data_IF_095361009121
#
_entry.id   IF_095361009121
#
_cell.length_a   1.000
_cell.length_b   1.000
_cell.length_c   1.000
_cell.angle_alpha   90.00
_cell.angle_beta   90.00
_cell.angle_gamma   90.00
#
_symmetry.space_group_name_H-M   'P 1'
#
loop_
_entity.id
_entity.type
_entity.pdbx_description
1 polymer ?
#
# COMPACT_ATOMS: atom_id res chain seq x y z
N UNK A 1 -0.66 14.89 -24.50
CA UNK A 1 -2.28 14.07 -24.41
C UNK A 1 -1.62 12.86 -23.45
N UNK A 2 -1.67 12.75 -22.49
CA UNK A 2 -1.77 11.59 -22.08
C UNK A 2 -1.73 10.07 -22.58
N UNK A 3 -1.26 9.27 -22.60
CA UNK A 3 -1.57 7.88 -22.75
C UNK A 3 -2.73 7.11 -21.67
N UNK A 4 -3.54 7.06 -22.56
CA UNK A 4 -4.50 6.20 -21.14
C UNK A 4 -4.19 4.79 -22.04
N UNK A 5 -2.92 3.69 -21.25
CA UNK A 5 -3.02 3.05 -21.37
C UNK A 5 -4.08 1.76 -20.49
N UNK A 6 -4.66 1.10 -21.13
CA UNK A 6 -5.44 -0.46 -20.86
C UNK A 6 -4.56 -1.29 -20.86
N UNK A 7 -4.18 -1.37 -19.83
CA UNK A 7 -3.44 -2.92 -19.22
C UNK A 7 -4.92 -3.96 -19.54
N UNK A 8 -3.75 -5.20 -19.81
CA UNK A 8 -5.28 -6.47 -20.08
C UNK A 8 -5.30 -6.68 -18.61
N UNK A 9 -6.23 -7.73 -18.43
CA UNK A 9 -6.21 -8.67 -17.16
C UNK A 9 -4.95 -8.67 -16.32
N UNK A 10 -4.62 -9.67 -17.38
CA UNK A 10 -3.03 -10.59 -16.73
C UNK A 10 -2.25 -9.73 -16.66
N UNK A 11 -2.26 -8.33 -17.01
CA UNK A 11 -0.95 -7.69 -16.82
C UNK A 11 -1.33 -6.76 -15.74
N UNK A 12 -2.69 -6.68 -15.38
CA UNK A 12 -3.39 -5.55 -13.57
C UNK A 12 -3.07 -6.84 -12.50
N UNK A 13 -3.23 -7.72 -12.97
CA UNK A 13 -3.42 -8.71 -11.90
C UNK A 13 -1.29 -8.84 -11.54
N UNK A 14 -0.66 -9.03 -12.65
CA UNK A 14 0.56 -8.82 -12.01
C UNK A 14 1.17 -7.54 -11.16
N UNK A 15 0.55 -6.52 -11.76
CA UNK A 15 0.63 -5.36 -11.11
C UNK A 15 0.71 -5.31 -9.55
N UNK A 16 -0.84 -6.09 -9.45
CA UNK A 16 -1.10 -6.51 -8.03
C UNK A 16 -0.63 -7.72 -7.45
N UNK A 17 0.31 -8.28 -7.91
CA UNK A 17 0.73 -9.97 -7.29
C UNK A 17 1.42 -9.00 -6.03
N UNK A 18 1.99 -8.30 -5.54
CA UNK A 18 2.31 -7.75 -4.50
C UNK A 18 3.01 -6.31 -3.99
N UNK A 19 1.18 -5.53 -4.00
CA UNK A 19 1.53 -4.44 -3.54
C UNK A 19 1.79 -3.85 -2.14
N UNK A 20 2.50 -2.80 -2.23
CA UNK A 20 3.07 -2.43 -1.05
C UNK A 20 2.44 -0.75 -0.50
N UNK A 21 2.75 -0.50 0.57
CA UNK A 21 1.51 0.64 1.31
C UNK A 21 2.64 1.76 1.84
N UNK A 22 2.63 3.18 0.74
CA UNK A 22 3.50 4.39 1.24
C UNK A 22 4.66 4.23 1.36
N UNK A 23 5.49 3.53 0.41
CA UNK A 23 7.09 4.00 0.42
C UNK A 23 7.60 3.09 1.60
N UNK A 24 7.16 1.89 1.69
CA UNK A 24 7.81 1.04 2.98
C UNK A 24 9.34 0.84 2.81
N UNK A 25 10.46 0.75 3.52
CA UNK A 25 11.25 0.39 3.58
C UNK A 25 11.50 -1.08 2.98
N UNK A 26 12.54 -1.60 2.31
CA UNK A 26 12.69 -2.35 1.44
C UNK A 26 14.25 -3.22 2.21
N UNK A 27 14.44 -2.84 2.62
CA UNK A 27 16.26 -3.01 2.72
C UNK A 27 15.96 -4.72 3.37
N UNK A 28 17.60 -5.04 3.08
CA UNK A 28 17.63 -6.76 3.37
C UNK A 28 17.51 -7.15 4.53
N UNK A 29 17.22 -5.97 6.01
CA UNK A 29 16.71 -6.11 7.31
C UNK A 29 15.73 -6.72 7.17
N UNK A 30 14.61 -6.28 6.34
CA UNK A 30 13.26 -6.70 6.53
C UNK A 30 12.87 -8.10 5.75
N UNK A 31 13.88 -7.99 4.44
CA UNK A 31 13.54 -8.77 3.67
C UNK A 31 13.13 -10.25 3.76
N UNK A 32 13.42 -10.56 5.02
CA UNK A 32 12.70 -12.16 5.54
C UNK A 32 11.04 -12.36 5.93
N UNK A 33 10.91 -11.14 6.45
CA UNK A 33 9.56 -11.08 6.55
C UNK A 33 8.59 -10.10 5.87
N UNK A 34 8.89 -9.62 5.01
CA UNK A 34 7.81 -8.68 4.26
C UNK A 34 8.98 -9.16 2.46
N UNK A 35 9.77 -9.60 2.30
CA UNK A 35 9.73 -10.01 0.46
C UNK A 35 10.96 -8.68 0.32
N UNK A 36 11.26 -8.65 -1.05
CA UNK A 36 11.84 -7.88 -1.70
C UNK A 36 11.08 -7.13 -2.77
N UNK A 37 10.35 -7.81 -3.69
CA UNK A 37 9.26 -8.08 -4.80
C UNK A 37 8.16 -7.08 -4.44
N UNK A 38 7.89 -6.36 -5.54
CA UNK A 38 6.91 -5.01 -5.48
C UNK A 38 6.67 -4.62 -6.87
N UNK A 39 5.43 -4.73 -7.28
CA UNK A 39 5.10 -4.18 -8.95
C UNK A 39 4.61 -2.93 -8.40
N UNK A 40 3.97 -2.61 -7.48
CA UNK A 40 3.06 -1.94 -7.66
C UNK A 40 2.90 -1.30 -5.51
N UNK A 41 4.00 0.40 -5.55
CA UNK A 41 4.02 0.63 -4.05
C UNK A 41 2.54 1.98 -3.99
N UNK A 42 1.87 2.14 -3.36
CA UNK A 42 1.40 3.55 -3.39
C UNK A 42 2.68 4.24 -2.44
N UNK A 43 1.81 6.10 -2.84
CA UNK A 43 2.60 6.71 -2.20
C UNK A 43 1.82 8.27 -1.70
N UNK A 44 1.13 8.28 -0.74
CA UNK A 44 0.70 9.25 0.10
C UNK A 44 1.12 10.51 -0.26
N UNK A 45 0.20 11.48 -0.64
CA UNK A 45 0.91 13.25 -0.80
C UNK A 45 1.51 13.18 1.12
N UNK A 46 0.94 13.00 1.80
CA UNK A 46 1.75 12.92 3.19
C UNK A 46 2.96 12.02 3.30
N UNK A 47 3.14 11.75 2.80
CA UNK A 47 4.55 10.73 3.03
C UNK A 47 5.26 11.37 2.24
N UNK A 48 5.31 12.01 1.27
CA UNK A 48 5.61 13.10 0.18
C UNK A 48 6.49 14.34 1.19
N UNK A 49 5.15 14.88 1.40
CA UNK A 49 5.36 16.34 2.47
C UNK A 49 6.27 15.59 3.90
N UNK A 50 6.42 14.74 4.51
CA UNK A 50 6.41 14.97 6.12
C UNK A 50 8.06 13.85 5.60
N UNK A 51 8.33 12.74 4.55
CA UNK A 51 9.46 12.03 5.07
C UNK A 51 10.34 12.90 3.73
N UNK A 52 9.64 13.51 2.81
CA UNK A 52 10.61 13.64 1.51
C UNK A 52 10.64 15.37 1.37
N UNK A 53 10.59 15.91 2.78
CA UNK A 53 10.25 17.44 2.74
C UNK A 53 9.49 18.02 1.77
N UNK A 54 8.19 17.33 1.34
CA UNK A 54 7.46 18.04 -0.14
C UNK A 54 8.04 18.06 -1.71
N UNK A 55 9.36 17.81 -1.37
CA UNK A 55 10.27 17.58 -2.52
C UNK A 55 10.78 19.16 -3.29
N UNK A 56 10.26 20.11 -2.21
CA UNK A 56 10.44 21.63 -2.54
C UNK A 56 12.17 21.97 -2.53
N UNK A 57 13.08 20.76 -1.72
CA UNK A 57 14.40 21.21 -2.00
C UNK A 57 15.38 20.04 -2.88
N UNK A 58 16.14 19.59 -1.96
CA UNK A 58 16.87 18.45 -2.63
C UNK A 58 16.11 17.22 -2.55
N UNK A 59 15.78 16.87 -4.13
CA UNK A 59 15.50 15.56 -4.26
C UNK A 59 16.17 14.13 -4.45
N UNK A 60 16.88 14.67 -3.89
CA UNK A 60 18.37 13.59 -4.00
C UNK A 60 17.30 11.88 -3.10
N UNK A 61 17.42 12.31 -1.49
CA UNK A 61 17.07 11.48 -0.87
C UNK A 61 15.59 10.26 -1.24
N UNK A 62 14.74 11.34 -1.65
CA UNK A 62 13.40 10.56 -2.75
C UNK A 62 14.36 9.96 -3.71
N UNK A 63 14.51 10.11 -4.47
CA UNK A 63 15.18 9.81 -6.12
C UNK A 63 15.82 8.25 -5.22
N UNK A 64 16.84 8.32 -4.61
CA UNK A 64 17.69 7.18 -4.08
C UNK A 64 16.79 6.36 -3.17
N UNK A 65 15.57 7.03 -2.45
CA UNK A 65 14.80 5.78 -2.08
C UNK A 65 13.93 4.98 -3.20
N UNK A 66 13.77 5.77 -4.13
CA UNK A 66 12.71 5.05 -5.10
C UNK A 66 13.54 3.73 -6.02
N UNK A 67 14.92 3.79 -6.02
CA UNK A 67 15.84 2.96 -6.72
C UNK A 67 15.23 1.40 -6.57
N UNK A 68 15.00 1.47 -4.60
CA UNK A 68 14.58 0.08 -4.45
C UNK A 68 13.34 -0.65 -5.34
N UNK A 69 12.51 0.20 -5.79
CA UNK A 69 11.10 0.21 -6.41
C UNK A 69 11.56 -0.19 -7.89
N UNK A 70 13.00 0.12 -8.42
CA UNK A 70 13.09 -0.69 -10.10
C UNK A 70 12.22 -0.22 -10.85
N UNK A 71 11.59 -1.16 -11.36
CA UNK A 71 10.59 -0.86 -12.45
C UNK A 71 9.27 -1.17 -12.01
N UNK A 72 8.78 -0.82 -11.30
CA UNK A 72 7.45 -0.57 -10.96
C UNK A 72 6.83 0.41 -10.13
N UNK A 73 5.19 0.73 -10.39
CA UNK A 73 4.49 1.54 -10.35
C UNK A 73 4.43 2.17 -9.15
N UNK A 74 4.51 3.57 -8.95
CA UNK A 74 4.17 4.78 -8.17
C UNK A 74 2.41 4.64 -8.16
N UNK A 75 1.70 4.36 -7.27
CA UNK A 75 0.26 4.81 -7.18
C UNK A 75 0.16 6.01 -6.24
N UNK A 76 -0.41 6.98 -6.90
CA UNK A 76 -0.61 7.99 -5.87
C UNK A 76 -1.93 8.94 -5.82
N UNK A 77 -2.64 8.46 -5.06
CA UNK A 77 -3.86 9.44 -4.22
C UNK A 77 -4.13 10.71 -4.51
N UNK A 78 -3.41 11.62 -6.21
CA UNK A 78 -2.92 12.60 -6.49
C UNK A 78 -4.44 13.55 -6.46
N UNK A 79 -5.37 12.63 -6.74
CA UNK A 79 -7.14 14.03 -7.00
C UNK A 79 -8.06 13.71 -5.81
N UNK A 80 -7.83 12.88 -4.82
CA UNK A 80 -8.32 12.59 -3.60
C UNK A 80 -8.61 13.73 -2.60
N UNK A 81 -7.90 14.50 -2.52
CA UNK A 81 -8.06 15.52 -1.90
C UNK A 81 -7.47 16.71 -2.22
N UNK A 82 -7.47 18.06 -1.89
CA UNK A 82 -7.18 19.47 -2.79
C UNK A 82 -5.48 19.33 -2.30
N UNK A 83 -5.17 19.36 -1.27
CA UNK A 83 -3.96 19.07 -0.93
C UNK A 83 -3.22 18.15 -1.49
N UNK A 84 -3.81 17.24 -1.97
CA UNK A 84 -3.08 16.07 -2.83
C UNK A 84 -1.94 15.91 -3.83
N UNK A 85 -2.74 16.79 -4.80
CA UNK A 85 -2.26 17.36 -6.37
C UNK A 85 -1.16 18.24 -6.47
N UNK A 86 -0.58 18.83 -5.51
CA UNK A 86 1.05 18.97 -5.90
C UNK A 86 2.00 18.46 -5.78
N UNK A 87 2.04 17.85 -4.29
CA UNK A 87 2.96 16.66 -3.55
C UNK A 87 2.87 15.50 -4.95
N UNK A 88 1.81 15.57 -5.48
CA UNK A 88 2.00 13.68 -6.38
C UNK A 88 2.58 14.28 -7.76
N UNK A 89 2.52 15.37 -8.19
CA UNK A 89 2.83 16.16 -9.25
C UNK A 89 4.29 16.22 -9.60
N UNK A 90 4.62 16.90 -8.33
CA UNK A 90 6.58 16.55 -8.22
C UNK A 90 6.78 15.33 -8.03
N UNK A 91 6.39 14.37 -7.57
CA UNK A 91 6.81 13.38 -7.65
C UNK A 91 7.19 12.80 -9.24
N UNK A 92 5.83 12.74 -9.89
CA UNK A 92 5.91 12.62 -11.43
C UNK A 92 7.28 13.48 -11.85
N UNK A 93 7.25 14.89 -11.74
CA UNK A 93 7.99 15.48 -12.35
C UNK A 93 9.68 15.25 -11.87
N UNK A 94 9.72 14.84 -10.92
CA UNK A 94 10.90 14.58 -10.00
C UNK A 94 11.50 13.52 -10.94
N UNK A 95 10.81 12.15 -10.53
CA UNK A 95 11.55 10.63 -11.32
C UNK A 95 11.61 11.15 -13.28
N UNK A 96 10.57 12.17 -13.41
CA UNK A 96 10.64 12.16 -15.16
C UNK A 96 11.95 13.13 -15.50
N UNK A 97 12.40 14.07 -14.45
CA UNK A 97 13.39 14.81 -15.03
C UNK A 97 15.18 14.04 -14.67
N UNK A 98 14.83 12.86 -13.71
CA UNK A 98 15.81 12.04 -13.79
C UNK A 98 16.34 10.94 -14.47
N UNK A 99 15.13 10.74 -15.48
CA UNK A 99 14.87 9.52 -16.08
C UNK A 99 14.85 8.01 -15.11
N UNK A 100 13.70 8.31 -14.24
CA UNK A 100 14.17 7.17 -13.12
C UNK A 100 12.55 6.19 -13.67
N UNK A 101 12.80 4.66 -13.58
CA UNK A 101 12.38 3.61 -14.48
C UNK A 101 10.71 3.07 -13.78
N UNK A 102 11.20 4.25 -12.98
CA UNK A 102 9.43 3.77 -11.80
C UNK A 102 8.45 4.64 -13.17
N UNK A 103 6.84 4.15 -13.14
CA UNK A 103 5.95 4.74 -13.83
C UNK A 103 5.20 5.73 -12.70
N UNK A 104 4.75 6.78 -12.93
CA UNK A 104 3.84 7.00 -11.54
C UNK A 104 2.34 6.65 -12.46
N UNK A 105 1.43 5.88 -11.18
CA UNK A 105 -0.02 6.18 -12.03
C UNK A 105 -0.91 6.94 -10.71
N UNK A 106 -1.76 8.22 -11.03
CA UNK A 106 -2.57 8.69 -10.53
C UNK A 106 -4.38 8.23 -10.27
N UNK A 107 -4.53 7.76 -8.86
CA UNK A 107 -5.82 7.05 -8.26
C UNK A 107 -7.05 7.71 -9.39
N UNK A 108 -7.85 7.14 -9.55
CA UNK A 108 -9.15 7.17 -10.04
C UNK A 108 -10.16 7.79 -8.68
N UNK A 109 -10.48 9.37 -8.92
CA UNK A 109 -11.07 9.22 -7.61
C UNK A 109 -12.57 8.77 -7.49
N UNK A 110 -12.91 8.49 -8.66
CA UNK A 110 -14.18 8.01 -8.58
C UNK A 110 -14.65 6.69 -8.10
N UNK A 111 -13.22 6.17 -8.32
CA UNK A 111 -12.42 4.37 -7.67
C UNK A 111 -12.62 4.89 -5.93
N UNK A 112 -12.32 5.21 -5.34
CA UNK A 112 -11.85 5.89 -4.36
C UNK A 112 -13.49 6.27 -3.27
N UNK A 113 -14.13 7.35 -4.22
CA UNK A 113 -15.35 7.25 -3.56
C UNK A 113 -16.19 6.14 -3.61
N UNK A 114 -16.09 4.92 -4.60
CA UNK A 114 -17.40 3.85 -4.62
C UNK A 114 -16.82 3.21 -3.46
N UNK A 115 -15.35 3.14 -3.58
CA UNK A 115 -15.14 1.76 -2.37
C UNK A 115 -15.38 2.79 -1.10
N UNK A 116 -15.39 3.59 -0.75
CA UNK A 116 -15.78 4.68 0.39
C UNK A 116 -17.21 4.81 0.81
N UNK A 117 -18.06 4.72 -0.13
CA UNK A 117 -19.50 4.72 0.25
C UNK A 117 -20.02 2.74 0.68
N UNK A 118 -19.43 2.02 -0.60
CA UNK A 118 -19.30 0.99 0.19
C UNK A 118 -18.97 0.14 1.21
N UNK A 119 -17.83 0.78 1.85
CA UNK A 119 -17.47 0.33 3.25
C UNK A 119 -17.95 1.07 4.33
N UNK A 120 -18.36 2.06 3.78
CA UNK A 120 -19.27 2.10 4.63
C UNK A 120 -20.70 1.96 5.17
N UNK A 121 -21.14 1.92 3.72
CA UNK A 121 -22.71 0.81 4.25
C UNK A 121 -22.56 -0.73 5.07
N UNK A 122 -21.24 -1.14 4.52
CA UNK A 122 -20.58 -1.93 5.46
C UNK A 122 -19.99 -2.37 7.01
N UNK A 123 -20.43 -0.57 7.43
CA UNK A 123 -20.11 -0.49 9.07
C UNK A 123 -18.97 -0.07 9.63
N UNK A 124 -18.26 0.92 8.32
CA UNK A 124 -16.93 1.65 8.33
C UNK A 124 -17.27 2.88 8.49
N UNK A 125 -17.18 4.12 9.58
CA UNK A 125 -16.90 4.71 10.25
C UNK A 125 -15.95 5.80 10.01
N UNK A 126 -15.21 5.92 9.18
CA UNK A 126 -13.74 6.24 8.67
C UNK A 126 -14.16 7.85 7.97
N UNK A 127 -13.35 8.60 8.51
CA UNK A 127 -13.89 10.00 7.37
C UNK A 127 -12.94 9.42 5.63
N UNK A 128 -12.21 8.84 6.26
CA UNK A 128 -11.31 8.41 4.27
C UNK A 128 -11.12 6.60 5.13
N UNK A 129 -10.95 5.86 4.43
CA UNK A 129 -10.39 4.44 4.26
C UNK A 129 -9.02 4.25 3.98
N UNK A 130 -7.88 3.90 5.07
CA UNK A 130 -6.40 3.24 4.80
C UNK A 130 -6.25 2.89 3.53
N UNK A 131 -4.87 3.48 3.38
CA UNK A 131 -4.35 2.85 1.76
C UNK A 131 -4.49 1.23 1.81
N UNK A 132 -4.32 0.77 2.84
CA UNK A 132 -4.32 -0.75 2.96
C UNK A 132 -5.95 -1.30 2.08
N UNK A 133 -7.15 -0.69 2.93
CA UNK A 133 -8.48 -1.19 2.41
C UNK A 133 -8.63 -1.02 1.28
N UNK A 134 -8.21 0.25 0.80
CA UNK A 134 -8.25 0.67 -0.34
C UNK A 134 -7.56 -0.68 -1.75
N UNK A 135 -6.21 -0.80 -1.18
CA UNK A 135 -5.39 -1.80 -2.24
C UNK A 135 -6.32 -3.34 -2.19
N UNK A 136 -6.93 -3.55 -1.00
CA UNK A 136 -7.20 -4.80 -0.64
C UNK A 136 -9.40 -4.63 -1.73
N UNK A 137 -9.52 -3.80 -1.17
CA UNK A 137 -11.06 -3.27 -2.03
C UNK A 137 -10.16 -3.41 -3.79
N UNK A 138 -9.23 -3.14 -4.50
CA UNK A 138 -9.00 -3.45 -5.78
C UNK A 138 -8.35 -4.74 -6.04
N UNK A 139 -8.34 -5.16 -5.46
CA UNK A 139 -7.22 -6.71 -5.37
C UNK A 139 -8.47 -7.75 -5.29
N UNK A 140 -9.58 -7.59 -4.42
CA UNK A 140 -10.81 -8.36 -4.69
C UNK A 140 -11.72 -8.23 -5.63
N UNK A 141 -11.76 -7.23 -6.60
CA UNK A 141 -12.06 -6.84 -7.65
C UNK A 141 -10.98 -7.41 -8.83
N UNK A 142 -10.00 -7.66 -8.75
CA UNK A 142 -9.19 -8.12 -9.99
C UNK A 142 -8.22 -9.15 -10.08
N UNK A 143 -8.02 -10.08 -9.02
CA UNK A 143 -7.68 -10.96 -8.40
C UNK A 143 -8.42 -12.31 -8.10
N UNK A 144 -8.19 -13.73 -8.71
CA UNK A 144 -8.73 -14.77 -8.24
C UNK A 144 -8.62 -14.96 -7.10
N UNK A 145 -7.63 -14.61 -6.80
CA UNK A 145 -6.98 -15.24 -4.87
C UNK A 145 -6.56 -13.74 -4.37
N UNK A 146 -6.71 -13.35 -3.02
CA UNK A 146 -6.31 -12.40 -1.91
C UNK A 146 -5.48 -12.96 -0.80
N UNK A 147 -4.18 -12.61 -0.66
CA UNK A 147 -3.67 -12.81 0.27
C UNK A 147 -3.18 -11.26 0.85
N UNK A 148 -3.33 -11.31 2.48
CA UNK A 148 -3.01 -9.78 2.96
C UNK A 148 -2.28 -10.07 4.03
N UNK A 149 -1.01 -9.40 4.23
CA UNK A 149 -0.17 -9.23 5.10
C UNK A 149 0.30 -8.39 5.85
N UNK A 150 0.17 -8.12 7.28
CA UNK A 150 0.38 -7.03 8.06
C UNK A 150 -0.79 -6.08 8.32
N UNK A 151 -1.49 -6.77 8.26
CA UNK A 151 -3.12 -6.02 8.84
C UNK A 151 -3.07 -6.32 9.92
N UNK A 152 -2.95 -5.59 10.91
CA UNK A 152 -3.05 -5.70 12.25
C UNK A 152 -2.74 -4.23 12.57
N UNK A 153 -4.14 -3.85 13.29
CA UNK A 153 -3.99 -2.30 13.63
C UNK A 153 -3.77 -2.09 15.25
N UNK A 154 -3.44 -3.07 15.60
CA UNK A 154 -3.10 -3.49 17.74
C UNK A 154 -1.78 -3.21 18.45
N UNK A 155 -1.69 -2.62 18.93
CA UNK A 155 -0.28 -2.62 19.86
C UNK A 155 0.00 -3.63 20.25
N UNK A 156 -0.47 -4.50 20.64
CA UNK A 156 -0.38 -5.80 21.21
C UNK A 156 -0.56 -6.92 19.78
N UNK A 157 0.63 -8.18 20.28
CA UNK A 157 0.22 -8.92 19.38
C UNK A 157 -0.58 -10.77 19.89
N UNK A 158 -1.08 -11.46 19.07
CA UNK A 158 -1.50 -12.58 19.56
C UNK A 158 -1.27 -13.39 20.87
N UNK A 159 0.35 -13.05 21.24
CA UNK A 159 0.86 -13.44 22.72
C UNK A 159 0.82 -12.38 23.58
N UNK A 160 -0.01 -11.74 23.92
CA UNK A 160 0.20 -10.53 24.28
C UNK A 160 1.51 -9.72 24.42
N UNK A 161 2.12 -9.36 23.55
CA UNK A 161 3.66 -8.73 23.44
C UNK A 161 3.53 -7.45 22.42
N UNK A 162 3.98 -6.47 23.50
CA UNK A 162 3.97 -5.01 22.25
C UNK A 162 4.65 -5.33 21.19
N UNK A 163 3.79 -4.78 20.18
CA UNK A 163 4.27 -4.50 18.93
C UNK A 163 4.36 -2.94 18.42
N UNK A 164 5.56 -2.97 17.52
CA UNK A 164 5.07 -1.70 16.72
C UNK A 164 4.44 -1.52 15.71
N UNK A 165 3.51 -0.29 15.17
CA UNK A 165 2.81 0.07 14.69
C UNK A 165 3.11 -0.04 12.91
N UNK A 166 4.35 0.58 12.49
CA UNK A 166 4.74 -0.38 11.50
C UNK A 166 5.75 -1.34 11.73
N UNK A 167 6.48 -2.44 10.87
CA UNK A 167 7.48 -3.39 11.14
C UNK A 167 8.83 -2.73 11.12
N UNK A 168 8.90 -1.17 10.51
CA UNK A 168 10.11 -0.54 10.72
C UNK A 168 10.38 0.37 11.55
N UNK A 169 9.04 1.12 11.98
CA UNK A 169 9.08 2.18 13.19
C UNK A 169 7.80 2.26 13.88
N UNK A 170 7.61 2.89 14.91
CA UNK A 170 6.39 2.88 15.34
C UNK A 170 5.38 4.18 15.38
N UNK A 171 5.83 4.70 14.13
CA UNK A 171 4.93 6.43 13.36
C UNK A 171 3.30 6.08 13.28
N UNK A 172 2.55 6.55 14.41
CA UNK A 172 0.99 6.30 14.04
C UNK A 172 0.87 7.19 13.00
N UNK A 173 -0.35 6.97 12.75
CA UNK A 173 -1.16 7.76 11.49
C UNK A 173 -1.51 9.03 12.17
N UNK A 174 -2.37 9.69 11.31
CA UNK A 174 -3.06 11.16 11.83
C UNK A 174 -4.15 10.66 12.37
N UNK A 175 -4.68 10.53 13.72
CA UNK A 175 -5.78 10.54 14.23
C UNK A 175 -6.78 11.43 14.03
N UNK A 176 -8.07 10.16 13.71
CA UNK A 176 -9.65 10.90 13.26
C UNK A 176 -9.83 10.79 11.61
N UNK A 177 -9.18 10.11 11.18
CA UNK A 177 -8.64 9.60 9.63
C UNK A 177 -9.36 8.49 9.05
N UNK A 178 -8.43 7.71 9.76
CA UNK A 178 -9.21 6.35 9.68
C UNK A 178 -9.65 5.50 10.62
N UNK A 179 -10.36 4.67 10.43
CA UNK A 179 -11.20 3.34 11.81
C UNK A 179 -10.63 2.23 11.46
N UNK A 180 -9.39 2.05 11.28
CA UNK A 180 -8.53 1.24 11.42
C UNK A 180 -8.85 -0.73 12.00
N UNK A 181 -8.98 -0.41 13.33
CA UNK A 181 -10.01 -1.43 14.08
C UNK A 181 -11.24 -2.04 13.09
N UNK A 182 -12.14 -1.21 12.86
CA UNK A 182 -13.11 -1.26 12.26
C UNK A 182 -13.22 -2.19 10.26
N UNK A 183 -11.77 -1.26 10.10
CA UNK A 183 -11.35 -2.02 8.75
C UNK A 183 -10.78 -3.17 8.85
N UNK A 184 -10.29 -3.62 10.08
CA UNK A 184 -9.46 -5.04 10.51
C UNK A 184 -11.05 -5.96 10.44
N UNK A 185 -11.77 -5.84 11.32
CA UNK A 185 -13.29 -6.54 11.35
C UNK A 185 -13.61 -6.81 10.42
N UNK A 186 -13.57 -6.13 9.11
CA UNK A 186 -14.25 -6.22 7.67
C UNK A 186 -13.29 -7.31 7.28
N UNK A 187 -12.18 -7.46 7.39
CA UNK A 187 -11.11 -8.61 6.42
C UNK A 187 -11.36 -9.31 6.73
N UNK A 188 -11.20 -9.50 8.81
CA UNK A 188 -11.30 -10.75 9.41
C UNK A 188 -12.75 -11.51 9.13
N UNK A 189 -13.91 -10.90 8.87
CA UNK A 189 -14.93 -11.65 8.36
C UNK A 189 -14.90 -12.03 6.54
N UNK A 190 -14.56 -11.43 6.23
CA UNK A 190 -13.86 -11.88 4.64
C UNK A 190 -12.62 -12.88 4.37
N UNK A 191 -12.30 -12.96 5.68
CA UNK A 191 -11.03 -14.23 5.68
C UNK A 191 -11.66 -15.14 6.09
N UNK A 192 -12.88 -15.11 7.17
CA UNK A 192 -13.53 -16.39 8.13
C UNK A 192 -14.52 -17.32 7.02
N UNK A 193 -15.08 -16.27 5.89
CA UNK A 193 -15.67 -16.64 4.88
C UNK A 193 -14.93 -16.85 3.45
N UNK A 194 -13.95 -17.38 3.35
CA UNK A 194 -13.05 -17.34 2.51
C UNK A 194 -12.73 -16.67 1.13
N UNK A 195 -13.54 -15.33 1.35
CA UNK A 195 -13.05 -14.06 0.16
C UNK A 195 -11.42 -13.60 0.26
N UNK A 196 -11.08 -14.09 0.77
CA UNK A 196 -9.41 -13.64 1.36
C UNK A 196 -8.64 -14.52 2.07
N UNK A 197 -7.51 -14.46 2.12
CA UNK A 197 -6.73 -15.26 3.14
C UNK A 197 -5.94 -14.05 3.81
N UNK A 198 -6.30 -13.91 5.26
CA UNK A 198 -5.12 -13.07 5.88
C UNK A 198 -4.02 -13.66 6.73
N UNK A 199 -3.08 -13.44 6.96
CA UNK A 199 -2.13 -14.25 7.27
C UNK A 199 -1.61 -13.07 8.79
N UNK A 200 -1.91 -14.07 9.90
CA UNK A 200 -1.73 -13.71 11.18
C UNK A 200 -0.29 -14.01 11.72
N UNK A 201 -0.31 -15.19 11.68
CA UNK A 201 0.94 -15.93 11.96
C UNK A 201 2.42 -15.95 11.73
N UNK A 202 3.06 -16.58 12.09
CA UNK A 202 4.31 -16.65 11.58
C UNK A 202 4.54 -17.23 9.98
N UNK A 203 4.98 -17.23 8.51
CA UNK A 203 5.06 -17.90 7.95
C UNK A 203 5.61 -19.01 7.73
N UNK A 204 5.34 -20.21 7.28
CA UNK A 204 6.03 -21.67 7.50
C UNK A 204 7.32 -21.62 6.80
N UNK A 205 8.65 -21.82 7.33
CA UNK A 205 9.91 -22.03 6.38
C UNK A 205 9.95 -23.61 5.44
N UNK A 206 9.41 -23.51 4.29
CA UNK A 206 9.52 -24.45 3.48
C UNK A 206 11.09 -25.35 3.43
N UNK A 207 12.03 -24.67 4.29
CA UNK A 207 13.53 -25.23 4.16
C UNK A 207 13.34 -26.91 5.13
N UNK A 208 12.44 -27.29 5.11
CA UNK A 208 11.78 -28.33 6.06
C UNK A 208 10.60 -29.22 5.22
N UNK A 209 11.21 -29.54 4.05
CA UNK A 209 10.75 -30.80 3.12
C UNK A 209 11.65 -31.76 3.23
N UNK A 210 11.69 -32.52 3.98
CA UNK A 210 12.50 -33.78 3.66
C UNK A 210 12.53 -34.87 2.33
N UNK A 211 13.32 -34.41 1.86
CA UNK A 211 13.03 -35.47 0.39
C UNK A 211 12.96 -37.40 0.97
N UNK A 212 12.17 -38.00 0.94
CA UNK A 212 11.66 -39.23 1.22
C UNK A 212 12.97 -39.89 1.05
#
# INVERSE_FOLDING_TARGET
MGSFYTHSPLTIQLILSSPRCNLPPLSSEYTKDVGSKSHLVTANPSIIRQRFQNLLWSRKTFVDHMKVYNHSYIYMPAFSMKTGTEPSLRVYYTLSDVGANQTVLFANPNFLRSIGKFWKSRGIHAKRLSTGLFLVSAALGLCEEVAIYGFWPFSVNMHEQPISHHYYDNVLPFSGFHAMPEEFLQLWYLHKIGALRMQLDPCEDNSLQPTS
#
